data_IF_363141914729
#
_entry.id   IF_363141914729
#
_cell.length_a   1.000
_cell.length_b   1.000
_cell.length_c   1.000
_cell.angle_alpha   90.00
_cell.angle_beta   90.00
_cell.angle_gamma   90.00
#
_symmetry.space_group_name_H-M   'P 1'
#
loop_
_entity.id
_entity.type
_entity.pdbx_description
1 polymer ?
#
# COMPACT_ATOMS: atom_id res chain seq x y z
N UNK A 1 -7.11 12.06 0.09
CA UNK A 1 -7.21 10.65 -0.41
C UNK A 1 -8.33 10.82 -1.03
N UNK A 2 -7.79 9.90 -2.56
CA UNK A 2 -9.24 9.62 -3.27
C UNK A 2 -9.99 8.43 -2.80
N UNK A 3 -10.70 8.85 -2.69
CA UNK A 3 -11.77 6.75 -2.86
C UNK A 3 -11.66 6.22 -4.45
N UNK A 4 -11.49 7.01 -5.07
CA UNK A 4 -11.81 5.93 -6.28
C UNK A 4 -9.86 5.44 -6.46
N UNK A 5 -8.84 5.71 -6.34
CA UNK A 5 -7.65 4.76 -5.38
C UNK A 5 -7.71 3.92 -4.86
N UNK A 6 -8.91 3.78 -3.56
CA UNK A 6 -9.03 2.78 -2.57
C UNK A 6 -10.00 1.64 -2.35
N UNK A 7 -10.81 2.18 -3.72
CA UNK A 7 -12.20 1.65 -3.91
C UNK A 7 -13.00 1.18 -5.08
N UNK A 8 -13.31 0.44 -5.31
CA UNK A 8 -13.90 -0.31 -6.80
C UNK A 8 -15.78 1.03 -6.77
N UNK A 9 -16.05 0.88 -7.56
CA UNK A 9 -17.18 1.20 -7.94
C UNK A 9 -18.43 0.20 -7.31
N UNK A 10 -18.80 0.82 -6.18
CA UNK A 10 -20.41 0.17 -5.52
C UNK A 10 -21.24 -0.36 -5.97
N UNK A 11 -21.60 -2.06 -6.07
CA UNK A 11 -23.06 -2.12 -6.23
C UNK A 11 -23.10 -3.72 -6.96
N UNK A 12 -24.48 -4.09 -7.37
CA UNK A 12 -24.46 -5.20 -7.80
C UNK A 12 -23.20 -6.25 -9.21
N UNK A 13 -22.63 -6.63 -9.87
CA UNK A 13 -21.86 -7.25 -10.94
C UNK A 13 -22.66 -6.64 -12.05
N UNK A 14 -22.23 -5.95 -12.87
CA UNK A 14 -20.56 -5.45 -12.76
C UNK A 14 -19.77 -4.76 -12.28
N UNK A 15 -20.30 -4.78 -11.55
CA UNK A 15 -19.87 -3.27 -10.05
C UNK A 15 -19.43 -4.17 -9.00
N UNK A 16 -18.72 -3.94 -8.16
CA UNK A 16 -18.25 -4.70 -7.23
C UNK A 16 -18.92 -4.57 -5.46
N UNK A 17 -19.81 -5.74 -5.61
CA UNK A 17 -20.90 -5.75 -4.37
C UNK A 17 -20.32 -6.21 -3.16
N UNK A 18 -19.02 -5.85 -3.04
CA UNK A 18 -18.23 -5.35 -1.67
C UNK A 18 -18.14 -4.39 -1.41
N UNK A 19 -17.85 -3.73 -2.07
CA UNK A 19 -17.75 -1.99 -2.08
C UNK A 19 -19.04 -1.31 -1.60
N UNK A 20 -19.40 -0.83 -0.34
CA UNK A 20 -20.28 -0.29 0.10
C UNK A 20 -20.81 1.33 -0.15
N UNK A 21 -21.82 1.46 -0.31
CA UNK A 21 -22.82 2.50 -1.12
C UNK A 21 -22.23 3.61 -0.20
N UNK A 22 -21.87 3.83 1.15
CA UNK A 22 -21.37 4.94 1.82
C UNK A 22 -20.34 4.28 2.71
N UNK A 23 -19.08 5.64 2.48
CA UNK A 23 -17.79 5.30 3.40
C UNK A 23 -17.89 6.75 3.69
N UNK A 24 -17.59 6.67 5.22
CA UNK A 24 -17.29 7.48 6.36
C UNK A 24 -15.95 7.30 6.63
N UNK A 25 -15.31 8.45 6.71
CA UNK A 25 -14.29 9.20 7.09
C UNK A 25 -13.93 9.60 8.29
N UNK A 26 -13.61 9.41 9.25
CA UNK A 26 -13.13 9.33 10.59
C UNK A 26 -12.01 11.02 10.53
N UNK A 27 -12.59 12.32 11.20
CA UNK A 27 -11.39 13.17 11.51
C UNK A 27 -10.11 12.69 12.09
N UNK A 28 -9.08 13.02 11.59
CA UNK A 28 -7.79 12.70 12.59
C UNK A 28 -8.10 12.70 13.65
N UNK A 29 -8.15 11.59 14.86
CA UNK A 29 -7.98 11.69 16.26
C UNK A 29 -8.99 10.99 16.63
N UNK A 30 -10.17 10.62 15.72
CA UNK A 30 -11.74 10.42 16.00
C UNK A 30 -11.90 8.88 15.77
N UNK A 31 -12.41 8.06 16.43
CA UNK A 31 -12.35 6.66 16.40
C UNK A 31 -14.06 6.43 16.93
N UNK A 32 -15.07 5.68 16.28
CA UNK A 32 -16.22 5.91 16.19
C UNK A 32 -16.02 4.15 16.80
N UNK A 33 -16.51 4.21 18.42
CA UNK A 33 -16.66 3.08 19.19
C UNK A 33 -17.72 3.18 19.57
N UNK A 34 -18.31 1.61 20.16
CA UNK A 34 -19.37 1.75 21.35
C UNK A 34 -18.80 1.21 22.59
N UNK A 35 -17.41 1.26 22.51
CA UNK A 35 -16.49 0.89 23.61
C UNK A 35 -15.49 2.03 24.16
N UNK A 36 -15.65 2.54 25.19
CA UNK A 36 -14.66 3.05 25.74
C UNK A 36 -12.90 2.33 26.45
N UNK A 37 -12.92 1.11 25.96
CA UNK A 37 -11.62 0.70 26.32
C UNK A 37 -10.91 0.88 25.08
N UNK A 38 -11.07 1.11 24.27
CA UNK A 38 -10.25 1.27 22.84
C UNK A 38 -9.51 2.76 23.01
N UNK A 39 -7.95 2.56 23.00
CA UNK A 39 -7.29 3.74 22.97
C UNK A 39 -6.92 4.72 21.91
N UNK A 40 -6.69 4.06 21.26
CA UNK A 40 -5.88 4.16 19.55
C UNK A 40 -6.66 2.97 18.39
N UNK A 41 -6.62 3.78 17.57
CA UNK A 41 -7.17 2.53 16.27
C UNK A 41 -6.33 3.39 15.14
N UNK A 42 -6.19 2.55 14.33
CA UNK A 42 -5.94 3.09 12.74
C UNK A 42 -7.03 2.50 11.55
N UNK A 43 -6.45 2.53 10.22
CA UNK A 43 -6.99 2.19 9.50
C UNK A 43 -8.40 3.33 8.92
N UNK A 44 -8.01 4.62 9.12
CA UNK A 44 -8.59 5.36 8.05
C UNK A 44 -7.54 5.88 7.33
N UNK A 45 -7.83 7.53 6.63
CA UNK A 45 -6.78 7.77 5.51
C UNK A 45 -5.98 8.41 6.05
N UNK A 46 -5.62 8.54 6.84
CA UNK A 46 -4.67 10.04 7.60
C UNK A 46 -3.36 9.37 7.35
N UNK A 47 -2.82 10.29 7.08
CA UNK A 47 -1.04 9.72 6.86
C UNK A 47 -0.70 9.36 7.87
N UNK A 48 -0.80 9.27 8.88
CA UNK A 48 -0.15 8.59 10.60
C UNK A 48 -0.56 7.36 10.12
N UNK A 49 -2.10 7.21 9.70
CA UNK A 49 -2.58 5.33 9.57
C UNK A 49 -2.05 4.65 8.45
N UNK A 50 -1.13 5.39 7.00
CA UNK A 50 -1.57 4.72 5.95
C UNK A 50 0.28 4.75 5.81
N UNK A 51 0.96 5.62 6.19
CA UNK A 51 2.60 5.64 6.24
C UNK A 51 3.62 4.55 7.08
N UNK A 52 3.87 3.57 6.66
CA UNK A 52 4.55 2.53 7.01
C UNK A 52 6.41 3.20 6.64
N UNK A 53 7.13 2.67 8.00
CA UNK A 53 8.31 2.48 7.43
C UNK A 53 8.79 1.42 6.56
N UNK A 54 9.68 1.83 5.73
CA UNK A 54 10.33 0.81 5.05
C UNK A 54 12.12 0.55 4.98
N UNK A 55 12.09 -0.93 5.33
CA UNK A 55 13.67 -0.93 5.76
C UNK A 55 13.80 -1.63 4.37
N UNK A 56 15.30 -1.69 3.80
CA UNK A 56 15.67 -2.95 2.78
C UNK A 56 17.23 -3.34 3.08
N UNK A 57 17.54 -4.74 3.10
CA UNK A 57 18.58 -5.31 4.22
C UNK A 57 19.13 -6.27 3.39
N UNK A 58 20.16 -6.18 2.89
CA UNK A 58 20.71 -6.78 1.68
C UNK A 58 22.29 -6.55 1.82
N UNK A 59 23.29 -7.57 2.19
CA UNK A 59 24.78 -7.70 1.99
C UNK A 59 25.42 -6.83 1.20
N UNK A 60 24.34 -6.80 -0.06
CA UNK A 60 25.50 -6.17 -1.44
C UNK A 60 24.66 -4.86 -1.27
N UNK A 61 24.10 -4.04 -0.59
CA UNK A 61 23.45 -2.83 -0.41
C UNK A 61 24.83 -1.74 0.29
N UNK A 62 24.52 -0.99 -0.36
CA UNK A 62 25.30 -0.06 0.39
C UNK A 62 24.16 1.03 1.30
N UNK A 63 24.44 1.44 2.87
CA UNK A 63 24.03 1.74 3.49
C UNK A 63 23.24 3.43 2.79
N UNK A 64 22.20 3.41 2.79
CA UNK A 64 21.63 4.69 2.06
C UNK A 64 20.45 5.12 2.91
N UNK A 65 19.84 6.44 2.24
CA UNK A 65 18.60 6.91 2.92
C UNK A 65 18.01 7.47 1.77
N UNK A 66 16.85 6.87 1.32
CA UNK A 66 16.08 6.93 -0.20
C UNK A 66 15.39 7.66 0.31
N UNK A 67 14.72 9.29 -0.12
CA UNK A 67 13.54 10.20 0.12
C UNK A 67 12.42 10.29 -1.06
N UNK A 68 12.46 9.33 -2.07
CA UNK A 68 12.10 9.52 -3.18
C UNK A 68 10.47 8.61 -2.80
N UNK A 69 9.27 9.33 -2.67
CA UNK A 69 7.97 8.84 -2.63
C UNK A 69 8.00 7.33 -3.44
N UNK A 70 7.67 6.22 -2.37
CA UNK A 70 7.07 5.07 -2.65
C UNK A 70 6.03 4.57 -2.16
N UNK A 71 5.26 3.28 -2.65
CA UNK A 71 3.56 3.02 -2.40
C UNK A 71 4.44 1.33 -1.84
N UNK A 72 3.58 0.57 -0.42
CA UNK A 72 3.65 -0.18 -0.02
C UNK A 72 3.29 -1.52 -0.98
N UNK A 73 2.60 -1.06 -2.33
CA UNK A 73 1.90 -2.00 -3.48
C UNK A 73 3.83 -2.29 -4.27
N UNK A 74 4.92 -1.55 -4.02
CA UNK A 74 5.52 -1.74 -4.94
C UNK A 74 7.09 -2.63 -4.17
N UNK A 75 6.47 -3.32 -2.90
CA UNK A 75 6.93 -4.22 -2.21
C UNK A 75 7.03 -5.70 -2.70
N UNK A 76 6.23 -6.06 -3.65
CA UNK A 76 5.84 -7.47 -4.13
C UNK A 76 6.83 -7.30 -5.06
N UNK A 77 6.66 -6.85 -6.36
CA UNK A 77 7.28 -6.41 -7.85
C UNK A 77 9.15 -6.33 -6.82
N UNK A 78 9.02 -5.92 -6.52
CA UNK A 78 10.84 -5.92 -5.65
C UNK A 78 11.10 -6.75 -5.07
N UNK A 79 10.87 -7.78 -4.56
CA UNK A 79 11.09 -8.74 -3.62
C UNK A 79 11.07 -10.18 -5.44
N UNK A 80 10.07 -10.01 -6.12
CA UNK A 80 10.21 -10.65 -7.63
C UNK A 80 11.63 -10.51 -7.54
N UNK A 81 11.97 -9.11 -8.40
CA UNK A 81 13.27 -9.00 -8.91
C UNK A 81 14.73 -9.16 -8.08
N UNK A 82 14.41 -9.01 -7.31
CA UNK A 82 15.53 -9.64 -5.93
C UNK A 82 15.18 -11.01 -5.81
N UNK A 83 14.77 -12.17 -6.53
CA UNK A 83 14.62 -13.59 -7.17
C UNK A 83 15.03 -13.94 -8.28
N UNK A 84 15.27 -12.63 -9.05
CA UNK A 84 15.57 -12.90 -10.48
C UNK A 84 14.00 -13.64 -11.46
N UNK A 85 13.35 -13.30 -10.90
CA UNK A 85 11.74 -13.79 -10.91
C UNK A 85 11.13 -12.70 -11.98
N UNK A 86 9.88 -12.75 -12.88
CA UNK A 86 9.06 -12.05 -13.54
C UNK A 86 8.23 -11.03 -12.47
N UNK A 87 8.26 -9.59 -12.70
CA UNK A 87 7.38 -9.18 -11.75
C UNK A 87 6.39 -8.75 -12.31
N UNK A 88 6.52 -9.20 -13.99
CA UNK A 88 4.76 -9.07 -14.94
C UNK A 88 4.19 -10.32 -14.29
N UNK A 89 4.40 -11.74 -13.55
CA UNK A 89 3.48 -12.64 -13.06
C UNK A 89 2.65 -11.92 -12.13
N UNK A 90 2.89 -10.79 -11.41
CA UNK A 90 1.64 -10.15 -10.41
C UNK A 90 0.74 -9.15 -11.38
N UNK A 91 -0.82 -9.68 -10.69
CA UNK A 91 -2.05 -8.77 -11.49
C UNK A 91 -1.66 -7.37 -11.72
N UNK A 92 -1.12 -6.72 -10.18
CA UNK A 92 -1.22 -5.49 -9.91
C UNK A 92 0.30 -4.81 -10.96
N UNK A 93 0.58 -5.65 -11.12
CA UNK A 93 2.16 -5.17 -12.02
C UNK A 93 1.36 -4.75 -13.26
N UNK A 94 0.97 -6.01 -13.98
CA UNK A 94 0.06 -6.18 -15.21
C UNK A 94 -0.69 -5.13 -15.12
N UNK A 95 -1.86 -4.63 -14.28
CA UNK A 95 -2.88 -3.97 -14.65
C UNK A 95 -2.88 -2.24 -14.29
N UNK A 96 -2.17 -2.20 -13.21
CA UNK A 96 -1.75 -0.99 -11.98
C UNK A 96 -0.56 -0.33 -13.10
N UNK A 97 0.13 -1.01 -13.30
CA UNK A 97 1.71 -0.98 -14.11
C UNK A 97 2.81 -0.24 -12.56
N UNK A 98 2.70 -0.80 -11.54
CA UNK A 98 2.92 -0.98 -10.21
C UNK A 98 4.77 -1.11 -10.48
N UNK A 99 5.60 0.14 -10.32
CA UNK A 99 7.24 -0.06 -10.32
C UNK A 99 7.74 -0.63 -8.94
N UNK A 100 8.71 -2.16 -9.27
CA UNK A 100 9.88 -1.98 -7.89
C UNK A 100 10.65 -0.60 -7.37
N UNK A 101 11.02 -0.05 -6.49
CA UNK A 101 11.27 0.14 -5.57
C UNK A 101 12.44 0.77 -6.43
N UNK A 102 12.48 1.89 -6.44
CA UNK A 102 13.62 2.83 -6.90
C UNK A 102 15.58 2.73 -6.29
N UNK A 103 16.10 2.76 -6.87
CA UNK A 103 17.19 3.18 -5.96
C UNK A 103 17.80 1.74 -5.86
N UNK A 104 17.48 0.40 -5.64
CA UNK A 104 17.53 -0.70 -5.56
C UNK A 104 18.01 -1.76 -7.02
N UNK A 105 20.02 -1.67 -6.91
CA UNK A 105 20.47 -1.64 -7.25
C UNK A 105 21.25 -3.56 -6.87
N UNK A 106 20.68 -4.27 -7.19
CA UNK A 106 20.95 -6.02 -7.19
C UNK A 106 21.85 -6.50 -8.38
N UNK A 107 23.13 -6.81 -7.66
CA UNK A 107 24.48 -7.49 -8.22
C UNK A 107 23.92 -8.80 -8.48
N UNK A 108 23.52 -9.77 -9.66
CA UNK A 108 23.62 -11.09 -9.75
C UNK A 108 24.55 -11.33 -10.01
#
# INVERSE_FOLDING_TARGET
PSLSLNYNTPGLPPKDPRTPDIIVTPNVGVTYTGSNKKLMEHGGFAHDDVNVMLLVSNPFLRPSIVSSPVETVQVAPTILQVLGLNPNALDGVRIEGTQALPDLQFRW
#
